data_IF_733393306559
#
_entry.id   IF_733393306559
#
_cell.length_a   1.000
_cell.length_b   1.000
_cell.length_c   1.000
_cell.angle_alpha   90.00
_cell.angle_beta   90.00
_cell.angle_gamma   90.00
#
_symmetry.space_group_name_H-M   'P 1'
#
loop_
_entity.id
_entity.type
_entity.pdbx_description
1 polymer ?
#
# COMPACT_ATOMS: atom_id res chain seq x y z
N UNK A 1 3.66 -12.86 0.34
CA UNK A 1 4.20 -14.05 1.95
C UNK A 1 4.45 -12.27 2.56
N UNK A 2 4.71 -12.58 3.70
CA UNK A 2 4.83 -11.04 5.11
C UNK A 2 6.25 -11.75 5.96
N UNK A 3 6.99 -10.81 5.87
CA UNK A 3 8.15 -11.31 6.47
C UNK A 3 8.55 -10.16 7.69
N UNK A 4 8.68 -10.68 8.67
CA UNK A 4 9.17 -9.64 10.25
C UNK A 4 10.33 -9.66 9.99
N UNK A 5 10.90 -8.89 9.87
CA UNK A 5 12.66 -8.29 10.67
C UNK A 5 12.50 -7.80 11.79
N UNK A 6 14.03 -7.18 12.50
CA UNK A 6 14.57 -6.20 13.57
C UNK A 6 14.72 -5.08 12.88
N UNK A 7 13.93 -3.95 13.35
CA UNK A 7 14.53 -2.60 13.00
C UNK A 7 15.87 -1.97 13.79
N UNK A 8 16.63 -1.38 13.66
CA UNK A 8 17.64 -0.62 14.09
C UNK A 8 17.42 -0.55 15.63
N UNK A 9 16.54 -0.19 15.72
CA UNK A 9 16.24 0.14 16.82
C UNK A 9 14.78 -0.15 17.74
N UNK A 10 14.58 0.31 18.83
CA UNK A 10 13.08 -0.61 19.37
C UNK A 10 12.59 0.98 19.27
N UNK A 11 11.24 0.79 18.58
CA UNK A 11 10.67 2.00 18.09
C UNK A 11 9.79 2.28 19.51
N UNK A 12 9.85 3.93 19.91
CA UNK A 12 8.27 3.95 21.08
C UNK A 12 6.98 3.74 20.32
N UNK A 13 6.13 3.52 21.32
CA UNK A 13 4.67 3.42 20.61
C UNK A 13 4.12 4.38 20.00
N UNK A 14 4.53 5.99 20.22
CA UNK A 14 3.69 6.78 19.24
C UNK A 14 4.25 6.44 17.48
N UNK A 15 5.74 5.88 17.70
CA UNK A 15 6.07 5.71 16.34
C UNK A 15 5.09 3.83 15.70
N UNK A 16 4.88 3.21 16.65
CA UNK A 16 4.29 2.45 16.18
C UNK A 16 2.53 2.79 15.80
N UNK A 17 1.90 3.40 16.58
CA UNK A 17 0.85 3.98 16.42
C UNK A 17 1.12 4.87 14.87
N UNK A 18 1.89 5.84 14.73
CA UNK A 18 1.76 6.31 13.19
C UNK A 18 2.22 5.69 12.24
N UNK A 19 3.00 4.70 12.54
CA UNK A 19 3.66 3.51 11.15
C UNK A 19 2.28 2.97 10.84
N UNK A 20 1.23 2.34 11.90
CA UNK A 20 0.30 1.30 11.58
C UNK A 20 -0.99 2.67 10.83
N UNK A 21 -1.00 3.41 11.78
CA UNK A 21 -2.02 4.39 10.94
C UNK A 21 -1.79 5.03 8.93
N UNK A 22 -0.39 4.49 9.01
CA UNK A 22 0.24 5.01 7.49
C UNK A 22 -0.68 3.68 6.59
N UNK A 23 -0.90 2.67 6.97
CA UNK A 23 -1.86 1.58 6.56
C UNK A 23 -3.29 1.29 6.99
N UNK A 24 -3.45 1.85 7.60
CA UNK A 24 -5.25 2.55 7.86
C UNK A 24 -5.82 2.91 7.21
N UNK A 25 -5.00 4.48 6.75
CA UNK A 25 -5.73 5.63 6.38
C UNK A 25 -6.17 5.32 4.67
N UNK A 26 -5.70 4.15 4.00
CA UNK A 26 -6.04 3.42 2.69
C UNK A 26 -7.34 3.01 3.13
N UNK A 27 -7.38 2.23 4.32
CA UNK A 27 -8.49 1.27 4.60
C UNK A 27 -9.67 2.30 5.03
N UNK A 28 -9.52 2.95 5.19
CA UNK A 28 -10.77 4.53 5.56
C UNK A 28 -11.26 5.01 4.18
N UNK A 29 -10.78 5.01 2.63
CA UNK A 29 -10.60 5.67 1.83
C UNK A 29 -11.54 4.58 1.27
N UNK A 30 -11.71 3.35 1.08
CA UNK A 30 -12.19 2.29 0.70
C UNK A 30 -13.28 2.31 1.45
N UNK A 31 -13.66 2.37 2.83
CA UNK A 31 -14.97 2.06 3.27
C UNK A 31 -15.78 3.85 2.83
N UNK A 32 -14.37 4.74 2.47
CA UNK A 32 -15.79 5.72 2.58
C UNK A 32 -16.57 5.78 1.20
N UNK A 33 -16.99 4.40 0.45
CA UNK A 33 -17.45 4.23 -1.00
C UNK A 33 -17.14 4.86 -1.82
N UNK A 34 -15.59 5.07 -2.14
CA UNK A 34 -15.26 5.56 -3.41
C UNK A 34 -14.13 4.80 -3.51
N UNK A 35 -13.49 3.02 -3.96
CA UNK A 35 -12.74 2.57 -4.75
C UNK A 35 -12.39 2.68 -5.79
N UNK A 36 -11.88 4.51 -5.95
CA UNK A 36 -11.37 5.05 -6.63
C UNK A 36 -10.05 5.03 -6.94
N UNK A 37 -9.43 4.19 -7.81
CA UNK A 37 -7.67 4.26 -8.24
C UNK A 37 -7.34 5.34 -7.46
N UNK A 38 -7.32 6.66 -8.02
CA UNK A 38 -6.77 7.55 -7.30
C UNK A 38 -6.66 7.99 -5.90
N UNK A 39 -7.70 7.99 -4.91
CA UNK A 39 -8.71 8.31 -3.92
C UNK A 39 -7.65 7.03 -2.86
N UNK A 40 -7.37 5.88 -2.92
CA UNK A 40 -6.43 5.10 -2.08
C UNK A 40 -4.98 5.75 -2.40
N UNK A 41 -4.46 5.99 -3.37
CA UNK A 41 -2.94 6.76 -3.99
C UNK A 41 -2.89 7.56 -2.90
N UNK A 42 -4.25 8.59 -3.40
CA UNK A 42 -3.81 10.28 -2.55
C UNK A 42 -4.06 10.00 -1.32
N UNK A 43 -4.79 9.26 -0.57
CA UNK A 43 -4.53 9.07 0.76
C UNK A 43 -3.02 8.72 1.41
N UNK A 44 -2.25 7.22 0.63
CA UNK A 44 -1.33 6.91 1.28
C UNK A 44 0.09 8.42 0.93
N UNK A 45 -0.41 9.20 -0.27
CA UNK A 45 0.55 9.97 -0.31
C UNK A 45 0.51 11.72 0.50
N UNK A 46 -0.66 11.07 0.88
CA UNK A 46 -0.91 12.88 1.84
C UNK A 46 -0.01 12.21 3.04
N UNK A 47 -0.55 11.21 3.53
CA UNK A 47 -0.27 10.75 4.74
C UNK A 47 1.30 10.38 5.17
N UNK A 48 1.85 10.41 3.41
CA UNK A 48 3.27 10.15 3.20
C UNK A 48 3.99 11.48 3.57
N UNK A 49 3.71 12.41 2.83
CA UNK A 49 3.67 13.82 2.66
C UNK A 49 3.80 14.49 4.11
N UNK A 50 3.22 14.42 5.23
CA UNK A 50 2.76 14.32 6.67
C UNK A 50 3.73 13.92 7.64
N UNK A 51 4.17 13.06 7.28
CA UNK A 51 5.28 12.39 8.10
C UNK A 51 6.54 12.04 7.09
N UNK A 52 6.96 12.80 5.94
CA UNK A 52 8.32 12.71 5.44
C UNK A 52 9.28 13.10 6.35
N UNK A 53 8.97 14.25 7.76
CA UNK A 53 10.57 14.57 8.62
C UNK A 53 9.90 13.93 10.23
N UNK A 54 9.09 12.65 10.07
CA UNK A 54 9.49 11.77 11.18
C UNK A 54 10.61 10.89 11.36
N UNK A 55 10.31 9.91 12.27
CA UNK A 55 11.65 8.70 12.17
C UNK A 55 11.86 7.79 10.98
N UNK A 56 12.59 7.04 11.00
CA UNK A 56 13.06 6.20 10.23
C UNK A 56 12.33 4.90 10.13
N UNK A 57 11.12 4.60 11.29
CA UNK A 57 10.67 3.27 11.68
C UNK A 57 9.26 4.25 10.38
N UNK A 58 9.01 5.18 10.88
CA UNK A 58 7.79 5.50 9.93
C UNK A 58 7.78 5.98 8.84
N UNK A 59 8.92 6.68 8.61
CA UNK A 59 9.00 6.89 6.75
C UNK A 59 9.04 5.76 6.11
N UNK A 60 9.64 4.53 6.72
CA UNK A 60 10.11 3.29 6.06
C UNK A 60 8.38 2.95 5.90
N UNK A 61 7.56 2.62 6.98
CA UNK A 61 6.31 1.87 6.73
C UNK A 61 5.53 2.88 5.71
N UNK A 62 5.69 4.76 5.90
CA UNK A 62 4.55 4.69 4.98
C UNK A 62 5.64 4.67 3.83
N UNK A 63 6.23 4.89 2.98
CA UNK A 63 6.72 4.42 2.20
C UNK A 63 6.32 3.27 1.77
N UNK A 64 6.21 2.07 2.55
CA UNK A 64 5.80 0.85 1.98
C UNK A 64 4.36 0.76 1.27
N UNK A 65 3.50 1.56 2.23
CA UNK A 65 2.59 1.83 2.32
C UNK A 65 2.00 2.59 0.80
N UNK A 66 2.76 3.61 0.83
CA UNK A 66 2.91 4.42 -0.89
C UNK A 66 3.04 3.61 -1.42
N UNK A 67 4.08 3.02 -1.89
CA UNK A 67 4.70 1.86 -2.81
C UNK A 67 3.51 1.19 -3.84
N UNK A 68 3.40 0.19 -2.56
CA UNK A 68 1.82 -0.36 -2.47
C UNK A 68 0.96 0.29 -3.38
N UNK A 69 0.34 1.31 -2.46
CA UNK A 69 -0.82 1.90 -3.47
C UNK A 69 -0.55 2.25 -4.78
N UNK A 70 1.04 2.72 -5.15
CA UNK A 70 1.30 3.16 -6.51
C UNK A 70 1.27 1.92 -7.77
N UNK A 71 2.03 0.91 -6.72
CA UNK A 71 1.44 -0.30 -7.86
C UNK A 71 0.36 -1.28 -8.18
N UNK A 72 -0.68 -0.65 -7.00
CA UNK A 72 -1.97 -0.77 -7.65
C UNK A 72 -2.66 -0.08 -8.43
N UNK A 73 -2.40 1.27 -8.09
CA UNK A 73 -2.98 2.52 -8.79
C UNK A 73 -2.82 1.87 -10.61
N UNK A 74 -1.75 1.57 -10.98
CA UNK A 74 -1.71 1.71 -12.37
C UNK A 74 -2.43 -0.05 -12.96
N UNK A 75 -2.94 -0.97 -12.38
CA UNK A 75 -3.59 -1.59 -12.62
C UNK A 75 -4.79 -1.35 -12.34
N UNK A 76 -5.41 -1.25 -11.46
CA UNK A 76 -6.53 -0.23 -10.81
C UNK A 76 -6.89 0.54 -12.22
N UNK A 77 -5.92 1.88 -12.60
CA UNK A 77 -6.35 2.26 -13.46
C UNK A 77 -6.75 1.90 -14.82
N UNK A 78 -5.94 0.76 -15.67
CA UNK A 78 -6.27 -0.06 -16.34
C UNK A 78 -7.46 -0.65 -16.78
N UNK A 79 -7.12 -1.21 -15.51
CA UNK A 79 -8.90 -1.99 -15.51
C UNK A 79 -10.43 -1.10 -15.28
N UNK A 80 -10.19 0.21 -14.36
CA UNK A 80 -11.12 1.46 -15.10
C UNK A 80 -11.28 1.73 -16.49
N UNK A 81 -10.49 2.48 -16.94
CA UNK A 81 -10.24 2.74 -18.66
C UNK A 81 -10.85 1.54 -19.41
N UNK A 82 -10.64 0.28 -18.93
CA UNK A 82 -11.42 -0.41 -20.04
C UNK A 82 -12.69 -0.52 -19.50
N UNK A 83 -13.48 -0.50 -18.20
CA UNK A 83 -14.10 -0.73 -17.86
C UNK A 83 -15.03 0.50 -18.72
N UNK A 84 -14.19 1.82 -18.47
CA UNK A 84 -15.00 2.92 -18.89
C UNK A 84 -15.24 2.39 -20.95
N UNK A 85 -14.26 2.23 -21.40
CA UNK A 85 -14.28 2.23 -22.98
C UNK A 85 -15.49 0.75 -23.28
N UNK A 86 -15.58 -0.38 -22.40
CA UNK A 86 -16.85 -1.62 -22.58
C UNK A 86 -18.28 -0.67 -22.34
N UNK A 87 -17.86 0.46 -21.54
CA UNK A 87 -19.60 1.09 -20.60
C UNK A 87 -20.28 2.41 -21.48
N UNK A 88 -18.67 2.96 -22.48
CA UNK A 88 -19.37 4.34 -22.92
C UNK A 88 -18.52 4.55 -24.28
N UNK A 89 -18.22 3.35 -24.68
CA UNK A 89 -17.66 3.00 -26.15
C UNK A 89 -18.30 2.09 -26.76
N UNK A 90 -17.83 1.83 -28.28
CA UNK A 90 -18.38 0.37 -28.59
C UNK A 90 -17.53 -0.99 -28.57
N UNK A 91 -16.70 -0.58 -27.20
CA UNK A 91 -15.66 -2.12 -27.52
C UNK A 91 -16.67 -3.27 -26.19
N UNK A 92 -16.15 -4.76 -26.69
CA UNK A 92 -17.01 -5.61 -26.39
C UNK A 92 -16.42 -6.06 -24.69
N UNK A 93 -16.99 -6.15 -24.35
CA UNK A 93 -16.44 -6.83 -22.77
C UNK A 93 -16.24 -8.42 -23.34
N UNK A 94 -14.88 -8.66 -23.74
CA UNK A 94 -14.60 -10.26 -24.09
C UNK A 94 -14.04 -10.51 -22.81
N UNK A 95 -13.71 -12.18 -22.84
CA UNK A 95 -13.61 -13.12 -21.74
C UNK A 95 -11.99 -12.59 -21.36
N UNK A 96 -11.23 -11.85 -21.86
CA UNK A 96 -9.71 -11.08 -21.75
C UNK A 96 -9.75 -10.04 -20.65
N UNK A 97 -11.04 -9.34 -20.88
CA UNK A 97 -12.00 -8.55 -19.87
C UNK A 97 -12.15 -8.87 -18.45
N UNK A 98 -12.86 -9.57 -18.34
CA UNK A 98 -13.26 -10.55 -17.51
C UNK A 98 -12.40 -11.00 -16.77
N UNK A 99 -11.47 -11.77 -17.23
CA UNK A 99 -9.80 -12.23 -16.68
C UNK A 99 -9.19 -10.91 -15.78
N UNK A 100 -9.36 -10.40 -16.57
CA UNK A 100 -8.43 -9.09 -16.29
C UNK A 100 -9.12 -8.19 -14.95
N UNK A 101 -10.57 -8.30 -14.54
CA UNK A 101 -11.14 -7.82 -13.97
C UNK A 101 -11.07 -8.53 -12.61
N UNK A 102 -11.21 -10.10 -12.67
CA UNK A 102 -11.64 -10.80 -11.38
C UNK A 102 -9.73 -10.98 -11.35
N UNK A 103 -8.75 -10.79 -11.68
CA UNK A 103 -7.15 -10.87 -11.30
C UNK A 103 -7.06 -9.19 -9.80
N UNK A 104 -7.76 -8.52 -10.73
CA UNK A 104 -7.53 -7.05 -10.37
C UNK A 104 -8.40 -6.92 -9.06
N UNK A 105 -9.50 -7.75 -8.50
CA UNK A 105 -10.11 -7.94 -7.70
C UNK A 105 -9.67 -8.85 -6.82
N UNK A 106 -8.43 -9.62 -7.53
CA UNK A 106 -7.92 -10.54 -6.34
C UNK A 106 -6.77 -10.05 -5.74
N UNK A 107 -6.21 -9.00 -6.73
CA UNK A 107 -4.96 -8.42 -6.12
C UNK A 107 -5.72 -7.14 -5.04
N UNK A 108 -6.59 -6.57 -5.50
CA UNK A 108 -6.82 -5.71 -4.68
C UNK A 108 -7.48 -6.35 -3.03
N UNK A 109 -8.15 -7.48 -2.87
CA UNK A 109 -8.64 -8.34 -1.88
C UNK A 109 -6.82 -8.60 -1.23
N UNK A 110 -5.74 -9.49 -2.22
CA UNK A 110 -4.76 -9.75 -1.22
C UNK A 110 -3.91 -8.58 -0.55
N UNK A 111 -4.53 -6.79 -1.38
CA UNK A 111 -3.70 -5.97 -0.54
C UNK A 111 -4.22 -5.44 0.75
N UNK A 112 -5.93 -5.00 0.67
CA UNK A 112 -6.29 -4.92 1.65
C UNK A 112 -6.43 -5.71 2.85
N UNK A 113 -6.25 -7.38 2.71
CA UNK A 113 -6.28 -7.90 3.85
C UNK A 113 -4.18 -8.06 4.34
N UNK A 114 -3.12 -7.78 3.38
CA UNK A 114 -1.90 -8.11 3.80
C UNK A 114 -1.78 -6.15 4.32
N UNK A 115 -2.61 -5.11 4.07
CA UNK A 115 -2.36 -4.12 4.91
C UNK A 115 -2.89 -4.28 5.92
N UNK A 116 -4.26 -4.78 6.38
CA UNK A 116 -4.60 -4.70 7.84
C UNK A 116 -3.62 -5.86 8.90
N UNK A 117 -3.23 -7.04 8.25
CA UNK A 117 -2.07 -7.86 8.83
C UNK A 117 -1.00 -7.01 9.18
N UNK A 118 -0.18 -6.36 8.22
CA UNK A 118 0.96 -5.65 8.37
C UNK A 118 0.62 -4.14 9.25
N UNK A 119 -0.70 -3.18 9.48
CA UNK A 119 -0.98 -2.76 10.43
C UNK A 119 -0.98 -2.96 11.65
N UNK A 120 -1.49 -4.14 11.80
CA UNK A 120 -1.83 -4.93 12.88
C UNK A 120 -1.00 -5.61 13.85
N UNK A 121 0.57 -5.96 12.98
CA UNK A 121 1.63 -6.49 13.28
C UNK A 121 2.53 -5.41 13.63
N UNK A 122 2.43 -4.00 13.12
CA UNK A 122 3.47 -2.79 12.76
C UNK A 122 3.15 -2.56 14.62
N UNK A 123 1.73 -2.55 14.81
CA UNK A 123 1.31 -1.49 16.09
C UNK A 123 1.85 -2.47 17.21
N UNK A 124 1.63 -3.68 17.47
CA UNK A 124 3.02 -4.61 18.04
C UNK A 124 3.95 -4.56 18.45
N UNK A 125 5.39 -3.87 17.63
CA UNK A 125 6.07 -3.61 17.44
C UNK A 125 6.86 -4.07 16.32
N UNK A 126 6.15 -5.11 15.44
CA UNK A 126 7.42 -5.83 14.61
C UNK A 126 7.05 -5.07 13.23
N UNK A 127 8.52 -5.21 12.84
CA UNK A 127 8.61 -4.53 11.46
C UNK A 127 8.52 -5.47 10.50
N UNK A 128 7.43 -5.04 9.48
CA UNK A 128 7.30 -6.09 9.31
C UNK A 128 6.92 -5.64 7.10
N UNK A 129 7.46 -6.69 6.69
CA UNK A 129 7.70 -6.30 5.20
C UNK A 129 6.84 -6.96 4.14
N UNK A 130 6.01 -6.15 3.11
CA UNK A 130 5.20 -6.84 2.24
C UNK A 130 6.46 -7.30 1.52
N UNK A 131 6.27 -8.38 0.82
CA UNK A 131 6.71 -8.87 -0.31
C UNK A 131 7.04 -8.23 -1.76
N UNK A 132 8.00 -7.97 -2.55
CA UNK A 132 8.21 -7.18 -3.45
C UNK A 132 7.83 -5.67 -2.85
N UNK A 133 7.34 -5.40 -2.21
CA UNK A 133 7.23 -3.68 -1.94
C UNK A 133 8.10 -3.45 -0.95
N UNK A 134 8.31 -4.42 0.05
CA UNK A 134 9.26 -3.91 1.67
C UNK A 134 11.21 -3.81 0.16
N UNK A 135 11.25 -4.60 -0.40
CA UNK A 135 12.51 -4.49 -0.89
C UNK A 135 12.64 -3.04 -2.26
N UNK A 136 11.76 -3.30 -3.24
CA UNK A 136 11.40 -1.71 -3.48
C UNK A 136 12.20 -0.42 -1.92
N UNK A 137 11.12 -0.59 -1.24
CA UNK A 137 11.06 0.42 0.37
C UNK A 137 12.37 0.38 0.90
N UNK A 138 13.26 -0.36 0.82
CA UNK A 138 14.36 -0.55 1.33
C UNK A 138 15.59 0.20 0.22
N UNK A 139 15.60 -0.11 -0.84
CA UNK A 139 15.92 0.77 -2.13
C UNK A 139 15.26 2.11 -2.00
N UNK A 140 14.51 2.54 -1.77
CA UNK A 140 14.11 4.15 -1.84
C UNK A 140 14.37 4.83 0.18
N UNK A 141 13.95 4.59 1.11
CA UNK A 141 14.66 4.40 2.26
C UNK A 141 15.86 3.50 2.76
N UNK A 142 17.06 4.26 2.43
CA UNK A 142 17.86 3.54 3.32
C UNK A 142 17.67 3.65 4.94
N UNK A 143 17.48 2.30 5.59
CA UNK A 143 17.49 2.67 6.84
C UNK A 143 18.63 2.28 7.04
N UNK A 144 19.54 2.93 7.33
CA UNK A 144 20.78 3.10 7.53
C UNK A 144 21.43 1.51 7.92
N UNK A 145 21.14 0.58 7.02
CA UNK A 145 22.97 -0.39 6.80
C UNK A 145 23.60 0.14 6.39
N UNK A 146 24.78 0.63 6.89
CA UNK A 146 25.73 0.78 6.80
C UNK A 146 26.53 1.36 8.32
N UNK A 147 26.41 0.84 9.54
CA UNK A 147 27.58 0.96 10.13
C UNK A 147 28.21 -0.15 10.10
N UNK A 148 29.51 -0.42 9.23
CA UNK A 148 30.44 -1.25 9.23
C UNK A 148 31.67 -0.04 10.01
#
# INVERSE_FOLDING_TARGET
MITTAKFNYQPHESELERASNSYLMSLVAVIGGLPLPILNLMASVFFYLGNRKSTAFVKWHCTQALVSQLGLFFFNSAGFWWTVSVLFYDERATNYYFAYIITLVIFNLIEFFSTLIIATKVRKGQHTEFFFFGDVTNLICKTNEDIK
#
